data_IF_319835212951
#
_entry.id   IF_319835212951
#
_cell.length_a   1.000
_cell.length_b   1.000
_cell.length_c   1.000
_cell.angle_alpha   90.00
_cell.angle_beta   90.00
_cell.angle_gamma   90.00
#
_symmetry.space_group_name_H-M   'P 1'
#
loop_
_entity.id
_entity.type
_entity.pdbx_description
1 polymer ?
#
# COMPACT_ATOMS: atom_id res chain seq x y z
N UNK A 1 25.34 19.91 18.48
CA UNK A 1 24.56 18.93 18.81
C UNK A 1 23.37 19.41 19.29
N UNK A 2 22.35 19.90 19.10
CA UNK A 2 20.85 20.07 19.55
C UNK A 2 20.09 20.89 18.91
N UNK A 3 19.09 20.54 18.44
CA UNK A 3 18.05 21.27 17.06
C UNK A 3 17.42 20.71 15.84
N UNK A 4 18.05 19.26 16.01
CA UNK A 4 17.18 18.27 15.39
C UNK A 4 15.87 17.64 15.81
N UNK A 5 14.87 18.27 15.49
CA UNK A 5 13.43 17.82 16.33
C UNK A 5 13.51 16.63 15.06
N UNK A 6 13.42 15.35 15.07
CA UNK A 6 13.11 14.48 14.31
C UNK A 6 11.98 14.33 13.36
N UNK A 7 11.71 14.73 12.39
CA UNK A 7 10.68 14.36 11.71
C UNK A 7 10.20 12.89 11.25
N UNK A 8 9.40 12.44 11.85
CA UNK A 8 8.94 10.83 11.70
C UNK A 8 7.98 10.67 10.65
N UNK A 9 7.81 11.56 9.88
CA UNK A 9 7.16 11.78 8.46
C UNK A 9 7.50 10.24 7.73
N UNK A 10 7.16 9.08 7.89
CA UNK A 10 6.53 7.81 7.54
C UNK A 10 5.19 8.12 6.60
N UNK A 11 5.18 9.21 6.30
CA UNK A 11 3.48 9.35 5.52
C UNK A 11 3.20 8.23 4.61
N UNK A 12 2.87 6.47 5.43
CA UNK A 12 1.84 5.92 4.47
C UNK A 12 0.54 5.53 5.47
N UNK A 13 -0.23 5.76 4.11
CA UNK A 13 -1.42 4.89 4.41
C UNK A 13 -2.17 3.70 3.92
N UNK A 14 -3.03 3.02 4.72
CA UNK A 14 -3.60 1.98 4.09
C UNK A 14 -5.02 2.27 3.76
N UNK A 15 -5.78 1.58 2.66
CA UNK A 15 -7.29 1.43 2.25
C UNK A 15 -7.74 0.83 3.16
N UNK A 16 -8.53 1.10 4.14
CA UNK A 16 -9.88 0.18 4.72
C UNK A 16 -10.51 -0.64 3.55
N UNK A 17 -10.92 -1.91 4.13
CA UNK A 17 -10.81 -3.05 3.03
C UNK A 17 -12.36 -3.44 2.73
N UNK A 18 -13.06 -2.05 2.93
CA UNK A 18 -14.35 -2.36 2.66
C UNK A 18 -14.60 -0.96 1.16
N UNK A 19 -13.51 -0.13 1.74
CA UNK A 19 -13.10 1.16 0.67
C UNK A 19 -12.33 1.29 -0.37
N UNK A 20 -11.77 -0.30 -0.21
CA UNK A 20 -11.07 -1.25 -1.68
C UNK A 20 -12.24 -0.99 -3.26
N UNK A 21 -11.27 -0.80 -4.03
CA UNK A 21 -11.76 -0.58 -5.31
C UNK A 21 -11.28 -2.41 -5.51
N UNK A 22 -11.62 -2.97 -6.81
CA UNK A 22 -11.29 -4.20 -7.34
C UNK A 22 -9.95 -4.17 -8.18
N UNK A 23 -8.92 -4.28 -7.74
CA UNK A 23 -7.11 -4.06 -8.18
C UNK A 23 -6.67 -5.54 -8.03
N UNK A 24 -6.07 -5.43 -8.93
CA UNK A 24 -4.41 -6.58 -9.13
C UNK A 24 -3.19 -5.72 -9.71
N UNK A 25 -2.33 -6.10 -8.78
CA UNK A 25 -1.51 -5.94 -8.86
C UNK A 25 -0.01 -7.30 -9.51
N UNK A 26 0.43 -6.70 -10.95
CA UNK A 26 1.46 -7.81 -11.26
C UNK A 26 2.15 -7.45 -11.00
N UNK A 27 3.68 -8.30 -12.08
CA UNK A 27 5.34 -7.75 -11.60
C UNK A 27 5.18 -6.74 -11.77
N UNK A 28 4.94 -6.16 -12.91
CA UNK A 28 5.43 -4.80 -13.63
C UNK A 28 4.30 -4.02 -13.98
N UNK A 29 2.78 -4.51 -14.27
CA UNK A 29 1.39 -3.57 -14.51
C UNK A 29 0.48 -3.65 -12.98
N UNK A 30 -0.19 -3.03 -13.38
CA UNK A 30 -1.45 -2.81 -12.40
C UNK A 30 -2.69 -2.80 -13.17
N UNK A 31 -3.75 -3.18 -12.41
CA UNK A 31 -5.16 -2.92 -13.13
C UNK A 31 -5.69 -2.71 -11.82
N UNK A 32 -6.99 -2.02 -11.86
CA UNK A 32 -8.07 -1.45 -10.83
C UNK A 32 -9.40 -0.94 -11.98
N UNK A 33 -10.56 -1.10 -11.15
CA UNK A 33 -11.77 -0.91 -11.49
C UNK A 33 -11.95 0.17 -10.62
N UNK A 34 -12.45 1.48 -10.98
CA UNK A 34 -13.17 2.34 -10.41
C UNK A 34 -14.72 1.98 -9.92
N UNK A 35 -14.93 2.45 -8.69
CA UNK A 35 -16.07 2.24 -8.02
C UNK A 35 -16.25 3.57 -7.33
N UNK A 36 -18.14 3.78 -7.61
CA UNK A 36 -18.08 5.02 -6.24
C UNK A 36 -18.22 4.79 -5.38
N UNK A 37 -17.36 5.41 -4.16
CA UNK A 37 -17.10 5.25 -2.65
C UNK A 37 -16.27 4.48 -2.34
N UNK A 38 -15.62 4.32 -3.76
CA UNK A 38 -14.30 3.39 -3.18
C UNK A 38 -13.12 3.43 -3.76
N UNK A 39 -11.89 3.36 -3.55
CA UNK A 39 -10.31 3.19 -4.49
C UNK A 39 -9.28 2.35 -4.62
N UNK A 40 -8.19 2.39 -5.23
CA UNK A 40 -7.09 1.46 -4.90
C UNK A 40 -5.75 2.38 -4.83
N UNK A 41 -4.80 1.49 -4.56
CA UNK A 41 -3.13 2.60 -4.00
C UNK A 41 -2.91 2.86 -5.75
N UNK A 42 -3.44 2.15 -6.50
CA UNK A 42 -3.07 2.63 -8.10
C UNK A 42 -3.41 3.56 -8.45
N UNK A 43 -4.50 3.92 -8.17
CA UNK A 43 -5.71 4.62 -8.62
C UNK A 43 -5.04 6.01 -7.71
N UNK A 44 -5.11 6.20 -6.58
CA UNK A 44 -4.85 7.04 -5.77
C UNK A 44 -3.49 7.56 -6.30
N UNK A 45 -2.36 6.61 -6.46
CA UNK A 45 -1.41 7.09 -6.87
C UNK A 45 -0.79 7.19 -8.27
N UNK A 46 -1.97 7.42 -9.13
CA UNK A 46 -2.03 7.84 -10.66
C UNK A 46 -2.64 9.19 -10.48
N UNK A 47 -3.88 9.13 -9.48
CA UNK A 47 -4.52 10.44 -9.27
C UNK A 47 -2.88 11.67 -8.64
N UNK A 48 -2.44 11.16 -7.68
CA UNK A 48 -1.12 12.19 -7.02
C UNK A 48 -0.44 12.61 -8.64
N UNK A 49 0.14 11.43 -8.92
CA UNK A 49 0.75 11.55 -10.04
C UNK A 49 0.50 12.60 -11.07
N UNK A 50 -0.94 12.94 -11.40
CA UNK A 50 -1.68 13.88 -12.42
C UNK A 50 -1.31 15.00 -12.11
N UNK A 51 -1.01 15.41 -10.47
CA UNK A 51 -0.95 16.89 -10.22
C UNK A 51 0.76 17.21 -10.26
N UNK A 52 1.83 15.98 -10.57
CA UNK A 52 3.13 16.47 -10.27
C UNK A 52 3.69 16.12 -8.98
N UNK A 53 2.72 15.27 -8.45
CA UNK A 53 3.24 15.03 -7.12
C UNK A 53 3.51 13.30 -7.32
N UNK A 54 4.75 12.51 -6.17
CA UNK A 54 5.20 11.57 -6.38
C UNK A 54 4.54 10.79 -5.00
N UNK A 55 3.75 9.97 -4.89
CA UNK A 55 3.85 8.75 -4.44
C UNK A 55 4.36 7.33 -4.72
N UNK A 56 4.22 6.77 -3.69
CA UNK A 56 5.07 5.00 -3.89
C UNK A 56 4.24 3.93 -3.49
N UNK A 57 4.00 2.97 -4.02
CA UNK A 57 3.51 2.06 -3.45
C UNK A 57 4.52 1.49 -2.38
N UNK A 58 3.84 0.72 -1.55
CA UNK A 58 4.49 -0.31 -0.36
C UNK A 58 4.95 -1.05 -1.01
N UNK A 59 6.78 -1.50 -0.66
CA UNK A 59 7.72 -2.32 -1.33
C UNK A 59 6.93 -4.07 -0.65
N UNK A 60 6.97 -4.56 -1.68
CA UNK A 60 7.04 -6.08 -2.14
C UNK A 60 7.83 -6.37 -0.79
N UNK A 61 6.62 -7.16 0.14
CA UNK A 61 7.76 -8.35 1.16
C UNK A 61 8.54 -9.45 0.36
N UNK A 62 9.17 -9.87 1.13
CA UNK A 62 10.69 -10.91 0.93
C UNK A 62 9.93 -11.29 0.62
N UNK A 63 8.64 -12.75 1.12
CA UNK A 63 8.55 -14.23 0.54
C UNK A 63 7.42 -13.56 -0.73
N UNK A 64 6.92 -12.27 -1.58
CA UNK A 64 6.05 -12.52 -2.47
C UNK A 64 7.31 -12.70 -4.00
N UNK A 65 8.54 -11.68 -3.25
CA UNK A 65 9.31 -11.62 -4.23
C UNK A 65 9.75 -12.83 -5.55
N UNK A 66 9.90 -12.91 -6.64
CA UNK A 66 10.14 -14.59 -7.55
C UNK A 66 11.59 -14.92 -6.85
N UNK A 67 12.61 -14.76 -6.18
CA UNK A 67 13.32 -15.13 -5.51
C UNK A 67 13.45 -15.51 -4.38
N UNK A 68 12.04 -15.57 -3.47
CA UNK A 68 11.99 -16.18 -2.13
C UNK A 68 10.63 -16.85 -2.03
N UNK A 69 9.78 -17.12 -3.51
CA UNK A 69 8.50 -17.96 -3.37
C UNK A 69 8.76 -19.02 -2.81
N UNK A 70 9.72 -19.78 -2.77
CA UNK A 70 9.59 -21.33 -2.10
C UNK A 70 10.12 -21.00 -1.46
N UNK A 71 10.61 -19.67 -0.20
CA UNK A 71 11.19 -20.38 0.99
C UNK A 71 10.03 -19.84 2.30
N UNK A 72 10.27 -20.62 3.23
CA UNK A 72 8.97 -20.21 4.19
C UNK A 72 9.52 -18.75 4.59
N UNK A 73 8.28 -18.13 5.53
CA UNK A 73 8.67 -16.47 5.95
C UNK A 73 7.28 -16.84 6.96
N UNK A 74 7.95 -16.09 8.16
CA UNK A 74 7.16 -16.30 9.81
C UNK A 74 6.08 -15.35 9.93
N UNK A 75 4.99 -15.84 10.33
CA UNK A 75 4.09 -15.05 11.14
C UNK A 75 3.79 -15.26 12.47
N UNK A 76 2.66 -14.47 12.78
CA UNK A 76 2.64 -14.55 14.35
C UNK A 76 2.43 -16.38 14.60
N UNK A 77 1.80 -16.97 13.83
CA UNK A 77 1.33 -18.19 14.14
C UNK A 77 2.33 -19.37 13.22
N UNK A 78 3.81 -18.89 12.80
CA UNK A 78 4.51 -19.49 12.97
C UNK A 78 4.80 -19.70 11.50
N UNK A 79 5.43 -21.17 10.30
CA UNK A 79 5.77 -20.22 8.61
C UNK A 79 4.56 -20.02 8.40
N UNK A 80 4.25 -19.46 7.23
CA UNK A 80 3.05 -18.82 6.98
C UNK A 80 3.37 -19.40 5.54
N UNK A 81 4.54 -20.35 5.11
CA UNK A 81 4.00 -21.21 3.94
C UNK A 81 3.57 -22.42 3.86
N UNK A 82 2.31 -22.53 2.80
CA UNK A 82 2.04 -23.95 2.57
C UNK A 82 1.33 -24.30 3.26
N UNK A 83 0.51 -23.36 4.56
CA UNK A 83 -0.39 -23.36 5.64
C UNK A 83 -1.82 -23.85 4.53
N UNK A 84 -2.09 -23.25 3.11
CA UNK A 84 -3.49 -23.89 2.94
C UNK A 84 -3.16 -24.25 1.46
N UNK A 85 -3.89 -25.39 1.20
CA UNK A 85 -3.78 -26.14 -0.37
C UNK A 85 -5.35 -26.39 -0.65
N UNK A 86 -5.47 -27.08 -1.62
CA UNK A 86 -6.91 -27.55 -1.98
C UNK A 86 -6.87 -28.70 -1.51
N UNK A 87 -6.43 -29.56 -0.38
CA UNK A 87 -7.07 -30.60 -0.03
C UNK A 87 -6.71 -30.11 1.77
N UNK A 88 -6.33 -28.54 2.30
CA UNK A 88 -6.38 -28.74 3.72
C UNK A 88 -6.93 -27.00 3.57
N UNK A 89 -7.67 -26.83 4.85
CA UNK A 89 -8.57 -25.86 5.37
C UNK A 89 -7.39 -25.36 6.00
N UNK A 90 -6.58 -24.39 5.49
CA UNK A 90 -5.29 -23.82 6.70
C UNK A 90 -6.57 -22.09 6.94
N UNK A 91 -5.91 -21.46 7.72
CA UNK A 91 -6.43 -20.13 8.26
C UNK A 91 -5.12 -19.27 8.12
N UNK A 92 -4.38 -18.82 7.52
CA UNK A 92 -3.06 -17.56 7.92
C UNK A 92 -3.21 -16.37 7.46
N UNK A 93 -3.30 -15.75 8.53
CA UNK A 93 -3.12 -13.80 7.86
C UNK A 93 -1.79 -13.58 7.56
N UNK A 94 -1.65 -12.78 6.37
CA UNK A 94 -0.03 -12.75 5.96
C UNK A 94 -0.32 -11.24 5.58
N UNK A 95 0.10 -10.68 7.17
CA UNK A 95 0.06 -8.94 7.40
C UNK A 95 0.67 -8.30 6.92
N UNK A 96 2.29 -8.84 5.80
CA UNK A 96 2.44 -8.20 4.98
C UNK A 96 2.64 -8.10 3.84
N UNK A 97 1.73 -9.35 3.00
CA UNK A 97 0.49 -9.28 1.31
C UNK A 97 -0.72 -8.19 1.98
N UNK A 98 -1.11 -8.35 3.08
CA UNK A 98 -2.25 -7.85 3.14
C UNK A 98 -1.83 -5.71 3.20
N UNK A 99 -0.72 -5.26 4.13
CA UNK A 99 -0.28 -4.05 3.61
C UNK A 99 -0.11 -4.02 2.14
N UNK A 100 0.65 -4.14 2.40
CA UNK A 100 1.27 -4.24 0.50
C UNK A 100 0.15 -3.94 -0.43
N UNK A 101 -0.67 -4.86 -0.49
CA UNK A 101 -1.90 -4.85 -0.90
C UNK A 101 -3.04 -3.90 -0.97
N UNK A 102 -3.01 -3.39 0.14
CA UNK A 102 -3.99 -1.85 0.53
C UNK A 102 -3.31 -0.80 0.97
N UNK A 103 -1.75 -0.78 0.68
CA UNK A 103 -1.26 0.58 1.21
C UNK A 103 -0.27 1.15 0.42
N UNK A 104 0.05 2.55 0.39
CA UNK A 104 1.02 3.66 -0.66
C UNK A 104 1.60 4.32 0.50
N UNK A 105 2.89 4.77 0.03
CA UNK A 105 3.31 5.92 0.61
C UNK A 105 2.66 7.03 0.03
N UNK A 106 2.71 8.00 1.00
CA UNK A 106 2.72 9.60 0.51
C UNK A 106 3.62 10.46 0.13
N UNK A 107 3.29 11.97 -0.65
CA UNK A 107 4.45 12.85 -0.80
C UNK A 107 4.70 13.09 0.84
N UNK A 108 6.07 12.66 0.87
CA UNK A 108 6.65 12.69 2.18
C UNK A 108 7.65 14.13 2.26
N UNK A 109 7.75 14.67 1.18
CA UNK A 109 9.29 16.08 1.53
C UNK A 109 8.87 16.56 2.95
N UNK A 110 10.36 16.63 3.74
CA UNK A 110 10.01 17.52 4.63
C UNK A 110 10.17 19.25 4.47
N UNK A 111 10.10 19.99 3.43
CA UNK A 111 9.86 21.00 2.64
C UNK A 111 8.36 21.50 2.29
N UNK A 112 7.51 20.31 2.08
CA UNK A 112 6.09 20.50 1.99
C UNK A 112 5.48 21.34 2.96
N UNK A 113 4.58 22.31 1.97
CA UNK A 113 3.68 23.39 3.05
C UNK A 113 2.48 22.67 3.27
N UNK A 114 1.91 23.45 4.15
CA UNK A 114 0.45 22.92 4.99
C UNK A 114 -0.80 23.04 3.86
N UNK A 115 -0.18 23.56 2.73
CA UNK A 115 -1.39 24.22 1.17
C UNK A 115 -0.97 22.53 0.44
N UNK A 116 0.64 22.59 0.34
CA UNK A 116 0.32 21.20 -0.53
C UNK A 116 0.11 19.95 0.03
N UNK A 117 0.28 20.26 1.39
CA UNK A 117 -0.09 19.04 1.88
C UNK A 117 -1.91 18.93 2.05
N UNK A 118 -2.63 20.12 2.22
CA UNK A 118 -4.04 20.09 2.06
C UNK A 118 -4.92 19.62 0.28
N UNK A 119 -3.55 19.67 -0.71
CA UNK A 119 -4.20 19.71 -1.97
C UNK A 119 -3.69 17.72 -2.00
N UNK A 120 -2.62 17.25 -1.64
CA UNK A 120 -2.77 16.22 -1.58
C UNK A 120 -4.16 15.14 -0.73
N UNK A 121 -4.42 15.63 0.41
CA UNK A 121 -5.63 15.15 0.54
C UNK A 121 -6.75 15.43 0.23
N UNK A 122 -7.08 16.43 -0.91
CA UNK A 122 -7.85 17.10 -1.49
C UNK A 122 -7.90 15.74 -2.79
N UNK A 123 -7.07 15.57 -3.33
CA UNK A 123 -6.72 14.28 -4.36
C UNK A 123 -7.53 13.27 -3.77
N UNK A 124 -7.07 13.37 -2.65
CA UNK A 124 -7.03 11.84 -2.16
C UNK A 124 -8.28 11.65 -1.94
N UNK A 125 -9.28 12.35 -1.12
CA UNK A 125 -10.79 12.56 -0.65
C UNK A 125 -11.39 12.12 -2.16
N UNK A 126 -11.28 12.93 -3.66
CA UNK A 126 -12.01 12.94 -4.69
C UNK A 126 -11.60 11.48 -5.01
N UNK A 127 -10.71 10.86 -4.88
CA UNK A 127 -10.68 9.36 -5.26
C UNK A 127 -11.61 8.42 -4.60
N UNK A 128 -12.12 8.82 -3.41
CA UNK A 128 -13.49 8.40 -2.87
C UNK A 128 -14.99 8.64 -3.20
N UNK A 129 -15.25 9.61 -4.46
CA UNK A 129 -15.97 10.00 -4.70
C UNK A 129 -17.21 9.54 -5.64
#
# INVERSE_FOLDING_TARGET
GRKSVPNFWLSCTIIDEDAMAPAVRGEQDYLYRSEPGKSSPQEILEAIAAFNAEGRPIWKPMHLQPVYRTHPFITAEGNGRGRTNAYLAGSGIDVGADIFRRGFCLPSDNKMTPEQQNIIIEIIHRCFR
#
